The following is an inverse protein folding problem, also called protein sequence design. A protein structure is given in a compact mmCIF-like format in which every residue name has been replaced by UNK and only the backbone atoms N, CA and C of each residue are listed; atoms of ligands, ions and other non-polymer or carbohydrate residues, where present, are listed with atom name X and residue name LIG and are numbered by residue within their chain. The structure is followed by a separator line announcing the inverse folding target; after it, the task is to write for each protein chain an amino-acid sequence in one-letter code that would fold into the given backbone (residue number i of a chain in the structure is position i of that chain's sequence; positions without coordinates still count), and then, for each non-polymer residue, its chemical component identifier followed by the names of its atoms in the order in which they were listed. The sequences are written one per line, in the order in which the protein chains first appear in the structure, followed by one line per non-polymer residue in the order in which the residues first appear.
data_IF_428139557747
#
_entry.id   IF_428139557747
#
_cell.length_a   1.000
_cell.length_b   1.000
_cell.length_c   1.000
_cell.angle_alpha   90.00
_cell.angle_beta   90.00
_cell.angle_gamma   90.00
#
_symmetry.space_group_name_H-M   'P 1'
#
loop_
_entity.id
_entity.type
_entity.pdbx_description
1 polymer ?
#
# COMPACT_ATOMS: atom_id res chain seq x y z
N UNK A 1 -4.89 -9.30 6.23
CA UNK A 1 -5.79 -9.81 5.32
C UNK A 1 -5.28 -9.24 4.12
N UNK A 2 -4.87 -9.42 3.32
CA UNK A 2 -4.40 -8.97 1.87
C UNK A 2 -5.58 -8.51 0.98
N UNK A 3 -5.27 -7.58 -0.21
CA UNK A 3 -6.93 -6.73 -1.00
C UNK A 3 -7.37 -8.12 -1.46
N UNK A 4 -6.55 -8.93 -2.15
CA UNK A 4 -6.81 -9.71 -3.31
C UNK A 4 -7.56 -11.02 -2.46
N UNK A 5 -7.45 -11.24 -1.29
CA UNK A 5 -8.52 -12.08 -0.09
C UNK A 5 -9.62 -11.61 0.00
N UNK A 6 -10.08 -10.65 0.36
CA UNK A 6 -11.17 -9.74 0.60
C UNK A 6 -12.17 -10.75 0.10
N UNK A 7 -13.14 -11.38 1.29
CA UNK A 7 -14.57 -12.06 0.81
C UNK A 7 -15.43 -10.95 -0.24
N UNK A 8 -15.21 -9.78 0.12
CA UNK A 8 -16.27 -9.08 0.08
C UNK A 8 -15.43 -7.29 0.01
N UNK A 9 -15.82 -6.66 -1.46
CA UNK A 9 -15.44 -5.52 -1.20
C UNK A 9 -16.10 -4.45 -0.50
N UNK A 10 -15.61 -3.83 0.62
CA UNK A 10 -15.90 -2.90 1.34
C UNK A 10 -17.09 -1.75 1.06
N UNK A 11 -17.66 -1.51 1.99
CA UNK A 11 -18.20 0.36 1.32
C UNK A 11 -17.70 1.04 0.36
N UNK A 12 -18.16 1.72 -0.18
CA UNK A 12 -17.18 2.93 -1.12
C UNK A 12 -16.92 3.58 0.47
N UNK A 13 -15.69 4.45 -0.10
CA UNK A 13 -14.85 5.28 1.15
C UNK A 13 -15.19 5.19 2.50
N UNK A 14 -15.19 3.36 2.59
CA UNK A 14 -14.49 3.08 3.82
C UNK A 14 -13.04 2.55 4.21
N UNK A 15 -12.64 3.21 5.36
CA UNK A 15 -11.18 3.11 5.42
C UNK A 15 -11.34 1.79 5.93
N UNK A 16 -10.34 0.51 5.51
CA UNK A 16 -9.77 -0.99 6.11
C UNK A 16 -8.32 -0.75 6.18
N UNK A 17 -7.88 -1.37 7.01
CA UNK A 17 -6.73 -2.51 7.29
C UNK A 17 -6.08 -2.91 6.75
N UNK A 18 -5.20 -3.15 6.04
CA UNK A 18 -5.03 -4.79 4.77
C UNK A 18 -3.35 -4.72 5.29
N UNK A 19 -2.70 -6.09 4.93
CA UNK A 19 -1.76 -6.27 4.77
C UNK A 19 -1.09 -5.69 3.89
N UNK A 20 -0.23 -5.46 3.14
CA UNK A 20 0.51 -4.72 2.14
C UNK A 20 1.79 -5.37 1.33
N UNK A 21 1.89 -5.93 0.91
CA UNK A 21 3.31 -6.91 0.44
C UNK A 21 4.06 -5.38 -0.20
N UNK A 22 5.19 -5.03 -0.06
CA UNK A 22 5.93 -4.14 0.01
C UNK A 22 7.49 -4.27 0.18
N UNK A 23 8.34 -3.25 -0.65
CA UNK A 23 9.75 -3.69 -0.49
C UNK A 23 10.27 -2.59 0.57
N UNK A 24 11.06 -3.38 1.23
CA UNK A 24 11.94 -2.69 2.19
C UNK A 24 13.19 -2.67 2.33
N UNK A 25 14.12 -1.37 2.67
CA UNK A 25 15.56 -1.31 3.36
C UNK A 25 15.80 -1.77 4.37
N UNK A 26 16.81 -3.01 4.56
CA UNK A 26 17.26 -3.38 5.92
C UNK A 26 18.53 -3.20 6.49
N UNK A 27 19.21 -3.62 7.28
CA UNK A 27 20.40 -4.08 7.41
C UNK A 27 20.62 -5.57 7.99
N UNK A 28 21.62 -6.38 6.99
CA UNK A 28 22.16 -7.18 7.20
C UNK A 28 22.48 -7.91 8.81
N UNK A 29 23.05 -9.02 9.12
CA UNK A 29 23.60 -9.36 10.11
C UNK A 29 25.26 -9.18 10.03
N UNK A 30 25.48 -8.40 8.81
CA UNK A 30 27.16 -7.99 8.87
C UNK A 30 26.94 -6.77 8.65
N UNK A 31 26.35 -6.15 9.02
CA UNK A 31 25.71 -4.24 8.74
C UNK A 31 26.07 -3.91 6.85
N UNK A 32 25.33 -4.66 6.25
CA UNK A 32 25.54 -4.82 5.16
C UNK A 32 24.08 -3.96 4.86
N UNK A 33 23.64 -2.91 3.87
CA UNK A 33 22.63 -2.78 3.15
C UNK A 33 22.23 -3.93 2.42
N UNK A 34 20.73 -4.55 3.01
CA UNK A 34 19.94 -4.80 1.72
C UNK A 34 18.96 -4.01 1.50
N UNK A 35 18.38 -3.75 -0.27
CA UNK A 35 17.54 -3.01 -0.83
C UNK A 35 16.38 -4.32 -1.54
N UNK A 36 15.36 -3.75 -1.06
CA UNK A 36 14.21 -4.24 -1.83
C UNK A 36 13.93 -5.61 -1.12
N UNK A 37 14.18 -5.54 -0.15
CA UNK A 37 14.01 -6.94 0.88
C UNK A 37 11.85 -6.65 0.86
N UNK A 38 11.72 -8.11 0.66
CA UNK A 38 10.32 -8.32 0.49
C UNK A 38 9.76 -8.32 2.32
N UNK A 39 8.33 -7.38 2.41
CA UNK A 39 8.11 -7.22 3.93
C UNK A 39 6.30 -7.24 3.46
N UNK A 40 5.83 -7.56 4.89
CA UNK A 40 3.96 -7.62 4.91
C UNK A 40 4.42 -5.97 5.80
N UNK A 41 3.38 -5.03 5.42
CA UNK A 41 3.10 -3.73 5.96
C UNK A 41 1.46 -3.62 6.63
N UNK A 42 1.32 -3.22 7.46
CA UNK A 42 -0.43 -2.80 8.15
C UNK A 42 -0.20 -1.53 7.23
N UNK A 43 -1.29 -1.45 6.66
CA UNK A 43 -1.21 0.07 6.37
C UNK A 43 -3.19 0.15 5.93
N UNK A 44 -3.38 1.35 5.97
CA UNK A 44 -5.19 1.57 5.97
C UNK A 44 -5.15 2.23 4.32
N UNK A 45 -6.15 1.67 3.68
CA UNK A 45 -6.53 1.66 2.90
C UNK A 45 -7.82 1.86 2.76
N UNK A 46 -8.37 2.89 1.19
CA UNK A 46 -9.80 3.16 1.14
C UNK A 46 -10.01 3.12 -0.54
N UNK A 47 -11.00 2.90 -1.08
CA UNK A 47 -11.32 2.46 -2.64
C UNK A 47 -11.55 4.11 -3.03
N UNK A 48 -11.26 4.71 -3.78
CA UNK A 48 -11.26 5.96 -4.61
C UNK A 48 -11.71 6.38 -6.04
N UNK A 49 -12.66 7.39 -6.64
CA UNK A 49 -12.85 6.93 -7.78
C UNK A 49 -11.88 7.80 -8.42
N UNK A 50 -11.25 7.67 -9.55
CA UNK A 50 -10.12 8.12 -10.47
C UNK A 50 -10.74 8.12 -12.10
N UNK A 51 -10.22 8.53 -12.97
CA UNK A 51 -10.45 7.96 -14.54
C UNK A 51 -10.54 7.37 -14.96
N UNK A 52 -9.99 6.34 -14.58
CA UNK A 52 -10.45 5.19 -15.12
C UNK A 52 -11.35 4.09 -14.40
N UNK A 53 -11.96 4.60 -13.56
CA UNK A 53 -12.68 3.68 -12.45
C UNK A 53 -12.90 3.83 -10.78
N UNK A 54 -12.39 3.01 -10.07
CA UNK A 54 -11.93 3.01 -8.99
C UNK A 54 -10.85 2.04 -8.44
N UNK A 55 -9.81 2.79 -7.40
CA UNK A 55 -8.36 2.16 -6.70
C UNK A 55 -8.31 2.02 -5.59
N UNK A 56 -7.48 1.36 -4.80
CA UNK A 56 -7.08 1.38 -3.67
C UNK A 56 -6.21 2.37 -3.79
N UNK A 57 -6.43 3.26 -2.32
CA UNK A 57 -5.35 4.28 -1.87
C UNK A 57 -4.73 4.73 -0.28
N UNK A 58 -4.13 4.19 -0.32
CA UNK A 58 -3.59 4.83 0.85
C UNK A 58 -4.35 5.92 1.84
N UNK A 59 -4.17 5.49 3.30
CA UNK A 59 -5.29 7.07 4.27
C UNK A 59 -3.92 7.10 5.17
N UNK A 60 -3.74 8.52 4.88
CA UNK A 60 -2.65 9.36 5.95
C UNK A 60 -3.79 9.02 7.38
N UNK A 61 -3.00 9.16 8.35
CA UNK A 61 -3.73 8.71 9.79
C UNK A 61 -3.14 10.18 10.40
N UNK A 62 -2.12 11.04 9.66
CA UNK A 62 -1.66 12.27 9.83
C UNK A 62 -1.65 13.12 8.90
N UNK A 63 -2.17 14.42 9.18
CA UNK A 63 -2.23 15.05 8.08
C UNK A 63 -0.44 15.55 7.36
N UNK A 64 0.43 15.36 8.22
CA UNK A 64 1.95 15.67 7.99
C UNK A 64 2.84 14.26 7.33
N UNK A 65 1.36 12.96 7.56
CA UNK A 65 2.53 11.82 7.28
C UNK A 65 3.51 11.66 6.26
N UNK A 66 3.10 11.80 5.53
CA UNK A 66 3.96 12.25 4.24
C UNK A 66 5.35 12.84 4.30
N UNK A 67 5.55 13.54 5.52
CA UNK A 67 6.62 14.58 5.55
C UNK A 67 8.03 13.31 6.83
N UNK A 68 7.31 12.35 7.51
CA UNK A 68 8.28 11.51 8.09
C UNK A 68 8.26 10.46 7.93
N UNK A 69 7.39 9.94 7.73
CA UNK A 69 6.91 8.52 6.73
C UNK A 69 8.00 8.12 5.55
N UNK A 70 8.90 7.73 6.07
CA UNK A 70 9.81 7.16 4.84
C UNK A 70 9.28 6.16 3.77
N UNK A 71 8.58 5.38 4.06
CA UNK A 71 7.84 4.48 3.59
C UNK A 71 6.75 4.45 2.70
N UNK A 72 6.10 5.81 2.70
CA UNK A 72 4.62 6.31 2.44
C UNK A 72 4.72 6.25 0.79
N UNK A 73 5.66 6.48 0.57
CA UNK A 73 6.03 6.32 -1.15
C UNK A 73 5.75 5.19 -1.85
N UNK A 74 6.97 4.72 -1.04
CA UNK A 74 7.32 2.76 -1.50
C UNK A 74 6.02 2.26 -1.33
N UNK A 75 5.05 2.33 -0.28
CA UNK A 75 4.09 1.74 -0.08
C UNK A 75 2.85 2.44 -1.16
N UNK A 76 2.81 3.45 -1.51
CA UNK A 76 2.00 3.76 -2.42
C UNK A 76 2.36 3.21 -4.00
N UNK A 77 3.57 3.17 -4.11
CA UNK A 77 4.13 2.68 -5.92
C UNK A 77 3.43 0.99 -5.43
N UNK A 78 3.62 0.34 -4.78
CA UNK A 78 3.22 -0.89 -4.48
C UNK A 78 1.94 -0.94 -4.40
N UNK A 79 0.91 0.02 -3.81
CA UNK A 79 -0.31 -0.28 -4.23
C UNK A 79 -0.57 0.39 -5.22
N UNK A 80 0.22 0.89 -6.19
CA UNK A 80 0.03 1.04 -7.44
C UNK A 80 -0.07 0.26 -8.51
N UNK A 81 1.03 0.01 -8.11
CA UNK A 81 1.57 -1.91 -9.30
C UNK A 81 0.34 -3.17 -8.62
N UNK A 82 -0.46 -3.02 -7.93
CA UNK A 82 -1.51 -4.18 -6.95
C UNK A 82 -2.53 -3.57 -8.08
N UNK A 83 -2.84 -1.69 -8.19
CA UNK A 83 -3.82 -1.69 -8.72
C UNK A 83 -4.26 -1.95 -10.14
N UNK A 84 -3.13 -1.98 -10.63
CA UNK A 84 -2.92 -2.14 -12.17
C UNK A 84 -2.80 -3.71 -12.48
N UNK A 85 -2.39 -4.52 -11.43
CA UNK A 85 -2.11 -6.08 -11.32
C UNK A 85 -4.15 -6.62 -11.20
N UNK A 86 -4.35 -5.67 -10.69
CA UNK A 86 -6.18 -5.64 -10.19
C UNK A 86 -6.91 -5.39 -11.45
N UNK A 87 -6.13 -5.01 -12.99
CA UNK A 87 -7.15 -3.98 -13.49
C UNK A 87 -7.72 -3.06 -13.46
N UNK A 88 -7.87 -1.94 -11.84
CA UNK A 88 -8.53 -1.59 -11.64
C UNK A 88 -8.11 -0.05 -12.00
N UNK A 89 -6.84 -0.16 -13.36
CA UNK A 89 -6.12 1.27 -13.81
C UNK A 89 -5.92 0.77 -14.98
N UNK A 90 -6.21 1.94 -16.01
CA UNK A 90 -5.96 1.68 -17.64
C UNK A 90 -4.87 2.75 -18.12
#
# INVERSE_FOLDING_TARGET
MRIEELPKLPKLFRVIEVDLDVLRNGIGSGWGVIFDQDAIVKRKVRRVKHDGGWKWQLVREWHDQELWDYCFEQDRECLEHLNYDLGLMH
#
